data_IF_346653883593
#
_entry.id   IF_346653883593
#
_cell.length_a   1.000
_cell.length_b   1.000
_cell.length_c   1.000
_cell.angle_alpha   90.00
_cell.angle_beta   90.00
_cell.angle_gamma   90.00
#
_symmetry.space_group_name_H-M   'P 1'
#
loop_
_entity.id
_entity.type
_entity.pdbx_description
1 polymer ?
#
# COMPACT_ATOMS: atom_id res chain seq x y z
N UNK A 1 -16.64 7.20 7.46
CA UNK A 1 -14.97 7.11 7.66
C UNK A 1 -14.45 5.61 7.12
N UNK A 2 -13.86 5.48 6.05
CA UNK A 2 -12.84 5.09 5.36
C UNK A 2 -11.70 4.17 6.13
N UNK A 3 -11.55 2.80 6.51
CA UNK A 3 -10.13 2.10 6.76
C UNK A 3 -9.78 1.22 6.20
N UNK A 4 -8.83 1.45 5.03
CA UNK A 4 -8.12 0.08 4.67
C UNK A 4 -7.02 0.08 5.07
N UNK A 5 -7.81 -2.07 6.00
CA UNK A 5 -6.75 -2.38 6.66
C UNK A 5 -6.40 -3.75 5.38
N UNK A 6 -6.91 -4.38 5.04
CA UNK A 6 -7.06 -5.28 4.00
C UNK A 6 -5.49 -5.37 3.18
N UNK A 7 -4.95 -6.54 3.61
CA UNK A 7 -3.18 -6.81 3.20
C UNK A 7 -2.95 -8.38 3.45
N UNK A 8 -1.98 -8.62 2.41
CA UNK A 8 -1.22 -9.54 2.18
C UNK A 8 0.12 -9.82 2.07
N UNK A 9 0.85 -10.79 2.84
CA UNK A 9 2.12 -11.09 2.61
C UNK A 9 2.60 -12.24 2.68
N UNK A 10 3.13 -12.20 1.60
CA UNK A 10 3.40 -13.97 0.79
C UNK A 10 4.95 -13.88 0.89
N UNK A 11 5.98 -13.80 2.26
CA UNK A 11 7.35 -13.82 1.67
C UNK A 11 8.03 -15.07 0.84
N UNK A 12 8.76 -14.38 -0.25
CA UNK A 12 9.07 -15.45 -1.34
C UNK A 12 10.75 -15.10 -1.83
N UNK A 13 11.63 -15.78 -1.92
CA UNK A 13 13.30 -15.64 -2.31
C UNK A 13 12.75 -14.88 -3.84
N UNK A 14 13.25 -13.81 -4.43
CA UNK A 14 13.01 -13.07 -5.27
C UNK A 14 13.18 -13.92 -6.77
N UNK A 15 14.14 -15.02 -6.31
CA UNK A 15 14.10 -15.99 -7.74
C UNK A 15 13.04 -17.09 -7.83
N UNK A 16 11.85 -16.94 -6.90
CA UNK A 16 11.12 -18.26 -6.49
C UNK A 16 10.14 -17.55 -6.58
N UNK A 17 9.76 -15.95 -6.92
CA UNK A 17 8.75 -15.03 -6.73
C UNK A 17 7.52 -15.47 -8.18
N UNK A 18 6.36 -16.26 -7.80
CA UNK A 18 5.87 -16.24 -8.92
C UNK A 18 4.68 -14.89 -9.60
N UNK A 19 4.41 -14.82 -10.74
CA UNK A 19 3.59 -13.58 -11.13
C UNK A 19 2.45 -13.78 -10.14
N UNK A 20 2.00 -15.05 -10.24
CA UNK A 20 0.35 -14.86 -9.24
C UNK A 20 0.42 -14.48 -8.16
N UNK A 21 1.34 -14.80 -7.64
CA UNK A 21 1.72 -14.61 -6.25
C UNK A 21 1.86 -12.70 -5.92
N UNK A 22 2.71 -12.34 -7.04
CA UNK A 22 3.01 -10.80 -7.27
C UNK A 22 1.90 -10.36 -7.24
N UNK A 23 1.20 -10.71 -8.45
CA UNK A 23 -0.07 -10.43 -8.93
C UNK A 23 -1.35 -10.00 -7.43
N UNK A 24 -1.38 -10.97 -6.95
CA UNK A 24 -2.15 -11.96 -5.40
C UNK A 24 -1.56 -10.23 -4.13
N UNK A 25 -0.42 -9.94 -4.55
CA UNK A 25 -0.10 -9.14 -3.54
C UNK A 25 -0.44 -7.29 -4.03
N UNK A 26 -0.15 -7.03 -5.03
CA UNK A 26 -0.82 -5.87 -5.95
C UNK A 26 -1.97 -5.64 -5.92
N UNK A 27 -3.01 -6.85 -6.14
CA UNK A 27 -4.49 -6.69 -6.17
C UNK A 27 -4.96 -6.31 -4.91
N UNK A 28 -4.14 -6.65 -3.97
CA UNK A 28 -4.89 -6.88 -2.81
C UNK A 28 -4.19 -5.44 -1.89
N UNK A 29 -3.47 -5.30 -2.04
CA UNK A 29 -2.76 -4.20 -1.23
C UNK A 29 -2.56 -2.70 -2.04
N UNK A 30 -2.82 -2.79 -3.33
CA UNK A 30 -2.92 -1.33 -4.06
C UNK A 30 -3.79 -1.21 -4.63
N UNK A 31 -4.26 -2.26 -6.06
CA UNK A 31 -5.56 -1.75 -6.41
C UNK A 31 -6.61 -2.05 -5.55
N UNK A 32 -7.03 -2.88 -4.59
CA UNK A 32 -8.32 -2.87 -4.13
C UNK A 32 -8.20 -1.99 -2.81
N UNK A 33 -7.22 -1.50 -2.27
CA UNK A 33 -7.02 -0.08 -1.34
C UNK A 33 -7.29 1.41 -2.25
N UNK A 34 -6.92 1.15 -3.55
CA UNK A 34 -6.97 2.40 -4.50
C UNK A 34 -8.52 2.17 -4.56
N UNK A 35 -8.94 1.10 -5.45
CA UNK A 35 -10.42 1.49 -5.85
C UNK A 35 -10.98 1.42 -4.87
N UNK A 36 -11.08 0.85 -3.78
CA UNK A 36 -11.99 0.97 -2.09
C UNK A 36 -12.34 2.59 -1.86
N UNK A 37 -11.16 2.79 -1.87
CA UNK A 37 -10.79 4.59 -1.69
C UNK A 37 -11.80 5.49 -2.66
N UNK A 38 -11.53 5.14 -4.02
CA UNK A 38 -12.43 6.16 -4.82
C UNK A 38 -13.52 5.94 -4.97
N UNK A 39 -14.18 4.75 -4.77
CA UNK A 39 -15.89 4.24 -4.63
C UNK A 39 -16.17 5.21 -3.10
N UNK A 40 -15.10 5.34 -1.99
CA UNK A 40 -15.68 6.27 -0.97
C UNK A 40 -16.05 7.93 -1.13
N UNK A 41 -14.61 8.01 -1.98
CA UNK A 41 -14.20 9.17 -2.12
C UNK A 41 -15.23 9.99 -2.78
N UNK A 42 -15.75 9.55 -3.92
CA UNK A 42 -16.77 9.99 -4.70
C UNK A 42 -18.37 10.15 -3.33
N UNK A 43 -18.15 9.65 -2.93
CA UNK A 43 -19.63 9.80 -1.56
C UNK A 43 -19.19 11.03 -0.49
N UNK A 44 -17.53 11.29 0.08
CA UNK A 44 -17.40 11.98 0.66
C UNK A 44 -16.96 13.58 0.14
N UNK A 45 -16.74 13.33 -0.95
CA UNK A 45 -16.82 14.73 -1.67
C UNK A 45 -18.26 15.54 -1.50
N UNK A 46 -19.50 14.57 -2.32
CA UNK A 46 -20.98 15.42 -2.38
C UNK A 46 -21.21 15.59 -0.76
N UNK A 47 -20.51 14.95 0.40
CA UNK A 47 -21.09 15.07 1.48
C UNK A 47 -20.23 16.30 1.99
N UNK A 48 -18.95 16.89 1.43
CA UNK A 48 -17.84 18.05 1.80
C UNK A 48 -17.16 17.42 3.10
N UNK A 49 -17.75 15.97 4.03
CA UNK A 49 -17.05 15.68 4.86
C UNK A 49 -16.68 14.13 4.98
N UNK A 50 -15.46 13.48 5.22
CA UNK A 50 -15.02 11.97 5.06
C UNK A 50 -13.71 12.36 5.77
N UNK A 51 -13.39 10.65 6.27
CA UNK A 51 -11.39 10.53 7.01
C UNK A 51 -11.77 9.39 6.11
N UNK A 52 -10.27 8.89 5.54
CA UNK A 52 -9.89 7.88 4.85
C UNK A 52 -8.22 7.72 5.64
N UNK A 53 -8.34 6.14 6.35
CA UNK A 53 -7.14 5.80 7.02
C UNK A 53 -6.85 4.43 6.70
N UNK A 54 -5.16 4.74 5.90
CA UNK A 54 -4.86 3.40 5.44
C UNK A 54 -3.48 2.73 6.31
N UNK A 55 -3.95 1.52 6.41
CA UNK A 55 -3.30 1.10 7.16
C UNK A 55 -1.91 0.31 6.56
N UNK A 56 -0.75 1.05 6.87
CA UNK A 56 0.81 0.71 6.00
C UNK A 56 1.86 -0.10 7.00
N UNK A 57 2.67 -1.05 6.50
CA UNK A 57 4.17 -1.19 7.20
C UNK A 57 5.25 -0.68 6.87
N UNK A 58 6.05 -0.46 7.89
CA UNK A 58 7.63 -0.51 7.71
C UNK A 58 8.23 -1.24 6.32
N UNK A 59 7.45 -2.81 6.75
CA UNK A 59 8.51 -3.49 5.52
C UNK A 59 8.12 -2.71 4.19
N UNK A 60 7.41 -1.25 4.11
CA UNK A 60 6.77 -1.23 2.59
C UNK A 60 7.93 0.45 2.09
N UNK A 61 8.65 0.51 3.28
CA UNK A 61 9.82 1.04 3.30
C UNK A 61 11.03 0.71 2.58
N UNK A 62 10.92 -0.74 2.98
CA UNK A 62 12.51 -1.79 2.43
C UNK A 62 11.76 -2.90 2.81
N UNK A 63 12.20 -3.77 2.17
CA UNK A 63 12.10 -4.85 2.98
C UNK A 63 12.71 -5.35 4.14
N UNK A 64 11.81 -5.94 5.40
CA UNK A 64 12.46 -5.82 6.63
C UNK A 64 12.91 -6.97 6.68
N UNK A 65 12.65 -8.58 5.98
CA UNK A 65 12.94 -9.99 6.35
C UNK A 65 13.45 -9.66 4.55
N UNK A 66 14.25 -11.25 4.40
CA UNK A 66 14.59 -12.07 2.73
C UNK A 66 12.79 -12.17 2.52
N UNK A 67 12.77 -11.97 1.04
CA UNK A 67 11.43 -12.70 0.63
C UNK A 67 10.41 -10.88 0.74
N UNK A 68 10.34 -10.48 1.40
CA UNK A 68 9.51 -9.42 1.22
C UNK A 68 9.70 -8.31 0.22
N UNK A 69 10.04 -9.00 -1.19
CA UNK A 69 10.35 -7.86 -2.23
C UNK A 69 9.33 -7.40 -2.78
N UNK A 70 8.14 -8.21 -2.99
CA UNK A 70 6.26 -7.94 -3.59
C UNK A 70 6.14 -7.03 -2.67
N UNK A 71 5.88 -7.26 -1.27
CA UNK A 71 5.39 -6.70 -0.35
C UNK A 71 6.16 -5.40 0.27
N UNK A 72 7.34 -4.99 -0.30
CA UNK A 72 8.19 -3.87 -0.08
C UNK A 72 7.43 -2.79 -1.37
N UNK A 73 7.36 -3.45 -2.25
CA UNK A 73 6.95 -2.89 -3.69
C UNK A 73 6.11 -1.88 -3.45
N UNK A 74 5.05 -2.36 -2.77
CA UNK A 74 3.53 -1.20 -2.50
C UNK A 74 3.62 -0.31 -2.17
N UNK A 75 5.20 -0.10 -1.37
CA UNK A 75 5.21 1.02 -0.74
C UNK A 75 5.81 2.46 -1.05
N UNK A 76 4.50 3.61 -0.27
CA UNK A 76 4.90 5.12 -1.31
C UNK A 76 6.41 5.38 -0.44
N UNK A 77 7.50 5.28 -1.23
CA UNK A 77 8.52 6.16 -0.76
C UNK A 77 8.75 7.86 -0.62
N UNK A 78 8.18 8.63 -0.08
CA UNK A 78 8.42 10.05 0.26
C UNK A 78 10.13 9.81 0.24
N UNK A 79 10.77 10.14 -1.25
CA UNK A 79 11.89 10.69 -1.40
C UNK A 79 12.14 12.06 -0.63
N UNK A 80 12.10 12.68 0.19
CA UNK A 80 12.54 13.65 0.71
C UNK A 80 12.57 13.89 2.07
N UNK A 81 13.64 13.91 2.65
CA UNK A 81 14.05 14.77 4.09
C UNK A 81 13.24 16.45 3.46
N UNK A 82 13.09 17.01 4.56
CA UNK A 82 12.62 18.29 4.94
C UNK A 82 13.70 18.46 4.95
N UNK A 83 13.99 19.18 3.49
CA UNK A 83 15.44 20.34 3.64
C UNK A 83 14.71 22.09 4.37
N UNK A 84 15.13 21.68 5.75
CA UNK A 84 14.80 22.90 5.89
C UNK A 84 15.16 24.32 5.11
N UNK A 85 14.35 25.21 4.64
CA UNK A 85 14.66 26.23 4.57
C UNK A 85 14.82 27.18 5.24
N UNK A 86 16.22 27.41 5.42
CA UNK A 86 16.49 29.00 6.24
C UNK A 86 16.43 29.53 5.06
#
# INVERSE_FOLDING_TARGET
ILVNNAGTNRPTPVLDLTEDTWNLILDTNLKGLFFCTQAVARHMVKQKSGKIINISSTASMGANEPGQAAYAAIGWRKRGRPRKVN
#
